data_IF_271728147959
#
_entry.id   IF_271728147959
#
_cell.length_a   1.000
_cell.length_b   1.000
_cell.length_c   1.000
_cell.angle_alpha   90.00
_cell.angle_beta   90.00
_cell.angle_gamma   90.00
#
_symmetry.space_group_name_H-M   'P 1'
#
loop_
_entity.id
_entity.type
_entity.pdbx_description
1 polymer ?
#
# COMPACT_ATOMS: atom_id res chain seq x y z
N UNK A 1 -18.66 11.35 -9.90
CA UNK A 1 -16.79 11.36 -9.34
C UNK A 1 -16.78 11.65 -7.85
N UNK A 2 -17.33 12.60 -7.30
CA UNK A 2 -17.15 12.99 -5.82
C UNK A 2 -17.71 12.25 -5.13
N UNK A 3 -18.82 10.82 -5.65
CA UNK A 3 -19.56 10.07 -4.41
C UNK A 3 -18.47 8.78 -4.19
N UNK A 4 -17.22 8.86 -5.35
CA UNK A 4 -16.50 7.57 -5.17
C UNK A 4 -15.23 7.91 -4.41
N UNK A 5 -14.89 8.98 -4.37
CA UNK A 5 -13.93 9.95 -3.54
C UNK A 5 -14.13 9.81 -1.96
N UNK A 6 -15.42 10.49 -1.67
CA UNK A 6 -16.03 10.47 -0.81
C UNK A 6 -16.33 9.14 0.18
N UNK A 7 -17.14 7.92 -0.43
CA UNK A 7 -16.65 6.99 -0.04
C UNK A 7 -15.54 5.87 0.25
N UNK A 8 -14.42 6.53 -0.17
CA UNK A 8 -12.70 5.78 -0.50
C UNK A 8 -12.28 6.50 1.11
N UNK A 9 -12.45 7.92 1.04
CA UNK A 9 -12.28 8.52 2.36
C UNK A 9 -13.28 8.39 3.48
N UNK A 10 -14.56 8.22 3.73
CA UNK A 10 -15.30 7.90 5.02
C UNK A 10 -14.95 6.56 5.12
N UNK A 11 -14.88 5.06 3.89
CA UNK A 11 -14.09 3.79 4.62
C UNK A 11 -12.84 4.13 5.50
N UNK A 12 -11.73 4.82 4.54
CA UNK A 12 -10.11 5.44 5.68
C UNK A 12 -10.50 5.86 6.63
N UNK A 13 -11.71 6.24 6.92
CA UNK A 13 -11.39 7.19 8.32
C UNK A 13 -12.25 6.23 9.26
N UNK A 14 -13.18 5.02 8.62
CA UNK A 14 -13.60 4.08 9.58
C UNK A 14 -12.47 2.98 9.72
N UNK A 15 -11.56 2.56 8.58
CA UNK A 15 -10.60 1.96 9.03
C UNK A 15 -9.47 2.61 9.97
N UNK A 16 -9.28 3.94 9.85
CA UNK A 16 -8.29 4.74 10.86
C UNK A 16 -9.06 4.55 12.42
N UNK A 17 -10.26 4.74 12.52
CA UNK A 17 -10.99 4.18 14.34
C UNK A 17 -10.19 2.82 14.62
N UNK A 18 -10.59 2.09 13.92
CA UNK A 18 -9.68 0.58 13.92
C UNK A 18 -8.16 0.31 14.43
N UNK A 19 -7.80 1.21 13.59
CA UNK A 19 -6.19 1.10 13.89
C UNK A 19 -5.78 2.04 15.10
N UNK A 20 -4.67 1.35 16.22
CA UNK A 20 -4.45 2.52 17.40
C UNK A 20 -3.00 2.64 17.02
N UNK A 21 -2.44 3.03 16.12
CA UNK A 21 -1.34 3.64 15.67
C UNK A 21 -1.41 4.44 14.52
N UNK A 22 -0.25 5.32 14.42
CA UNK A 22 -0.27 6.34 13.59
C UNK A 22 0.98 5.24 12.45
N UNK A 23 1.41 5.88 11.21
CA UNK A 23 2.50 5.21 10.96
C UNK A 23 3.75 6.25 10.56
N UNK A 24 4.89 6.78 11.14
CA UNK A 24 5.43 7.92 10.47
C UNK A 24 4.52 9.08 10.49
N UNK A 25 3.76 9.36 11.82
CA UNK A 25 2.95 10.40 12.26
C UNK A 25 1.52 10.30 11.11
N UNK A 26 1.49 9.69 10.28
CA UNK A 26 0.61 9.70 9.38
C UNK A 26 -1.11 8.77 9.83
N UNK A 27 -2.11 9.12 9.27
CA UNK A 27 -2.93 8.05 9.25
C UNK A 27 -3.39 7.28 8.20
N UNK A 28 -3.98 6.90 8.14
CA UNK A 28 -4.40 6.15 6.49
C UNK A 28 -4.57 6.87 5.61
N UNK A 29 -5.89 8.07 5.75
CA UNK A 29 -6.70 9.31 5.90
C UNK A 29 -5.46 10.21 5.14
N UNK A 30 -4.49 10.80 5.98
CA UNK A 30 -3.59 11.33 5.66
C UNK A 30 -2.75 11.50 4.90
N UNK A 31 -1.88 10.05 4.53
CA UNK A 31 -1.20 9.08 4.08
C UNK A 31 -1.99 9.35 2.38
N UNK A 32 -3.16 8.98 2.16
CA UNK A 32 -3.62 8.58 0.79
C UNK A 32 -4.04 10.05 0.33
N UNK A 33 -4.47 10.97 1.13
CA UNK A 33 -5.17 12.76 0.78
C UNK A 33 -3.71 12.87 0.01
N UNK A 34 -2.55 13.25 0.84
CA UNK A 34 -1.49 13.70 0.57
C UNK A 34 -0.47 12.46 -0.65
N UNK A 35 -0.57 11.92 -0.48
CA UNK A 35 -0.28 10.95 -1.90
C UNK A 35 -0.81 10.80 -2.64
N UNK A 36 -2.22 10.68 -2.88
CA UNK A 36 -2.94 10.17 -3.89
C UNK A 36 -4.08 11.22 -4.32
N UNK A 37 -4.87 11.13 -3.38
CA UNK A 37 -5.97 12.74 -4.03
C UNK A 37 -5.36 13.81 -4.37
N UNK A 38 -4.52 14.62 -3.17
CA UNK A 38 -3.65 15.97 -3.95
C UNK A 38 -2.69 15.71 -4.92
N UNK A 39 -2.50 14.86 -5.06
CA UNK A 39 -1.42 14.56 -6.30
C UNK A 39 -2.09 14.80 -7.24
N UNK A 40 -1.40 16.10 -8.64
CA UNK A 40 -2.23 16.46 -9.52
C UNK A 40 -1.45 15.13 -10.89
N UNK A 41 -0.95 14.45 -10.76
CA UNK A 41 -0.65 13.14 -11.37
C UNK A 41 -1.61 12.20 -11.13
N UNK A 42 -2.63 11.88 -10.63
CA UNK A 42 -3.10 10.97 -9.98
C UNK A 42 -4.39 11.61 -10.99
N UNK A 43 -4.96 10.40 -12.20
CA UNK A 43 -6.30 10.43 -12.34
C UNK A 43 -7.89 10.32 -11.98
N UNK A 44 -8.72 11.07 -12.22
CA UNK A 44 -9.94 10.72 -11.80
C UNK A 44 -10.27 9.48 -12.31
N UNK A 45 -9.73 9.30 -13.51
CA UNK A 45 -10.05 7.05 -14.32
C UNK A 45 -9.47 6.35 -13.40
N UNK A 46 -7.91 6.70 -12.72
CA UNK A 46 -6.80 5.72 -11.65
C UNK A 46 -7.54 5.53 -10.76
N UNK A 47 -8.34 6.81 -9.94
CA UNK A 47 -9.05 6.43 -9.11
C UNK A 47 -10.39 5.52 -8.83
N UNK A 48 -11.02 5.96 -10.29
CA UNK A 48 -11.95 4.93 -10.27
C UNK A 48 -11.54 3.81 -10.49
N UNK A 49 -10.61 3.32 -11.30
CA UNK A 49 -10.15 1.72 -11.52
C UNK A 49 -9.64 1.42 -9.53
N UNK A 50 -9.23 1.94 -8.89
CA UNK A 50 -8.90 1.64 -7.58
C UNK A 50 -9.99 0.96 -7.09
N UNK A 51 -11.17 1.70 -6.77
CA UNK A 51 -12.58 1.26 -6.49
C UNK A 51 -13.06 0.27 -7.30
N UNK A 52 -12.24 -0.31 -8.19
CA UNK A 52 -12.82 -1.15 -8.77
C UNK A 52 -12.39 -2.71 -8.82
N UNK A 53 -11.12 -2.59 -8.03
CA UNK A 53 -10.10 -3.79 -7.91
C UNK A 53 -10.77 -4.62 -7.19
N UNK A 54 -10.33 -5.83 -7.31
CA UNK A 54 -11.23 -7.69 -7.08
C UNK A 54 -10.52 -7.37 -5.64
N UNK A 55 -10.66 -8.66 -4.94
CA UNK A 55 -9.99 -9.18 -3.98
C UNK A 55 -8.81 -10.80 -4.94
N UNK A 56 -9.37 -11.07 -5.86
CA UNK A 56 -9.01 -12.05 -6.75
C UNK A 56 -7.50 -11.77 -7.25
N UNK A 57 -7.46 -9.55 -7.91
CA UNK A 57 -6.43 -9.41 -8.18
C UNK A 57 -5.54 -8.95 -7.33
N UNK A 58 -5.72 -9.12 -6.46
CA UNK A 58 -4.92 -8.43 -5.21
C UNK A 58 -3.81 -9.66 -4.65
N UNK A 59 -4.76 -11.26 -4.38
CA UNK A 59 -4.32 -12.30 -3.90
C UNK A 59 -2.69 -12.63 -4.86
N UNK A 60 -1.85 -13.00 -3.75
CA UNK A 60 -0.72 -13.62 -3.95
C UNK A 60 -0.58 -14.96 -3.74
N UNK A 61 0.32 -15.74 -4.70
CA UNK A 61 -0.12 -16.95 -5.31
C UNK A 61 -0.09 -17.60 -3.81
N UNK A 62 -0.82 -19.03 -4.08
CA UNK A 62 -0.92 -19.80 -2.46
C UNK A 62 1.19 -20.19 -2.15
N UNK A 63 1.49 -20.23 -3.08
CA UNK A 63 3.07 -21.27 -3.03
C UNK A 63 3.67 -19.85 -2.46
N UNK A 64 3.48 -18.73 -2.84
CA UNK A 64 4.06 -17.88 -2.24
C UNK A 64 3.58 -17.30 -0.72
N UNK A 65 2.42 -17.33 -0.59
CA UNK A 65 1.72 -17.28 0.31
C UNK A 65 2.61 -18.03 1.55
N UNK A 66 2.91 -19.51 1.15
CA UNK A 66 3.29 -20.10 2.04
C UNK A 66 5.02 -19.85 2.64
N UNK A 67 5.48 -19.70 1.47
CA UNK A 67 7.11 -18.90 1.40
C UNK A 67 7.29 -17.41 2.31
N UNK A 68 6.05 -16.79 2.21
CA UNK A 68 6.41 -15.37 3.47
C UNK A 68 5.90 -15.89 4.70
N UNK A 69 5.01 -16.54 4.34
CA UNK A 69 4.85 -17.22 6.26
C UNK A 69 5.68 -18.06 6.65
N UNK A 70 6.65 -19.00 5.88
CA UNK A 70 7.69 -19.62 6.76
C UNK A 70 8.93 -18.84 6.76
N UNK A 71 9.47 -17.35 5.87
CA UNK A 71 9.75 -16.68 6.25
C UNK A 71 9.69 -15.05 7.35
N UNK A 72 8.65 -15.30 7.47
CA UNK A 72 7.98 -13.97 8.48
C UNK A 72 6.76 -14.51 8.95
N UNK A 73 6.93 -15.74 9.82
CA UNK A 73 5.58 -16.47 10.48
C UNK A 73 4.63 -15.34 11.33
N UNK A 74 5.05 -14.29 11.39
CA UNK A 74 4.03 -13.42 12.25
C UNK A 74 3.68 -11.79 11.57
N UNK A 75 3.86 -12.26 9.98
CA UNK A 75 4.01 -11.01 9.31
C UNK A 75 2.39 -10.14 9.61
N UNK A 76 1.29 -10.94 9.22
CA UNK A 76 0.05 -10.49 9.17
C UNK A 76 -0.07 -9.59 10.52
N UNK A 77 0.94 -9.83 11.69
CA UNK A 77 0.67 -8.86 13.09
C UNK A 77 1.72 -8.11 13.21
N UNK A 78 2.43 -7.36 11.78
CA UNK A 78 3.07 -6.45 12.02
C UNK A 78 2.50 -5.16 11.98
N UNK A 79 2.84 -4.58 12.37
CA UNK A 79 2.22 -2.70 12.41
C UNK A 79 2.13 -2.65 10.74
N UNK A 80 2.99 -2.28 10.26
CA UNK A 80 3.18 -2.25 8.68
C UNK A 80 2.41 -3.08 7.67
N UNK A 81 2.18 -4.40 8.18
CA UNK A 81 1.16 -4.97 7.48
C UNK A 81 -0.30 -4.74 7.67
N UNK A 82 -1.18 -4.23 9.42
CA UNK A 82 -1.98 -4.09 9.07
C UNK A 82 -2.36 -2.74 9.08
N UNK A 83 -1.65 -2.04 8.74
CA UNK A 83 -1.72 -0.43 8.46
C UNK A 83 -1.81 -0.31 6.69
N UNK A 84 -1.03 -1.41 5.35
CA UNK A 84 -1.41 -1.67 4.51
C UNK A 84 -2.48 -1.86 4.02
N UNK A 85 -2.83 -2.96 4.70
CA UNK A 85 -4.04 -4.00 4.12
C UNK A 85 -5.16 -3.24 4.74
N UNK A 86 -5.08 -2.42 5.67
CA UNK A 86 -6.53 -1.37 5.80
C UNK A 86 -6.67 -0.13 4.84
N UNK A 87 -5.31 0.41 4.39
CA UNK A 87 -4.94 1.22 3.05
C UNK A 87 -5.89 0.50 2.20
N UNK A 88 -5.34 -0.47 1.26
CA UNK A 88 -6.06 -1.18 -0.11
C UNK A 88 -7.40 -1.48 -0.06
N UNK A 89 -7.75 -2.19 1.34
CA UNK A 89 -8.75 -2.54 2.04
C UNK A 89 -9.79 -1.52 1.58
N UNK A 90 -9.72 -0.40 2.41
CA UNK A 90 -10.27 1.05 2.38
C UNK A 90 -10.47 1.50 1.01
N UNK A 91 -9.17 2.11 0.40
CA UNK A 91 -9.16 2.19 -1.31
C UNK A 91 -10.17 1.72 -2.10
N UNK A 92 -9.90 0.32 -2.17
CA UNK A 92 -10.55 -0.40 -3.20
C UNK A 92 -11.97 -1.06 -2.73
N UNK A 93 -12.48 -0.96 -1.45
CA UNK A 93 -13.47 -1.57 -0.90
C UNK A 93 -13.96 -3.26 -0.76
N UNK A 94 -12.41 -4.10 -0.97
CA UNK A 94 -12.28 -5.43 -0.12
C UNK A 94 -12.54 -5.67 1.29
N UNK A 95 -12.84 -6.64 1.63
CA UNK A 95 -12.40 -6.70 3.47
C UNK A 95 -11.03 -6.75 3.53
N UNK A 96 -10.49 -6.40 4.70
CA UNK A 96 -9.30 -6.36 5.07
C UNK A 96 -9.14 -7.46 5.74
N UNK A 97 -9.95 -8.27 6.09
CA UNK A 97 -9.35 -9.50 6.67
C UNK A 97 -9.50 -10.58 5.51
N UNK A 98 -9.95 -10.57 4.86
CA UNK A 98 -9.68 -11.64 3.50
C UNK A 98 -8.31 -11.44 2.41
N UNK A 99 -8.11 -9.55 2.50
CA UNK A 99 -7.18 -9.34 1.79
C UNK A 99 -5.70 -9.51 2.64
N UNK A 100 -5.56 -9.66 3.97
CA UNK A 100 -4.63 -9.97 5.34
C UNK A 100 -4.49 -11.69 5.01
N UNK A 101 -5.36 -12.27 4.94
CA UNK A 101 -5.15 -13.63 4.48
C UNK A 101 -4.35 -14.15 3.41
N UNK A 102 -4.90 -13.64 1.86
CA UNK A 102 -4.44 -13.68 0.82
C UNK A 102 -3.59 -12.67 0.59
N UNK A 103 -2.96 -11.86 1.11
CA UNK A 103 -1.83 -11.19 0.66
C UNK A 103 -0.80 -10.54 1.96
N UNK A 104 -0.27 -12.01 2.31
CA UNK A 104 0.43 -11.92 3.71
C UNK A 104 1.75 -11.27 3.76
N UNK A 105 1.89 -10.71 2.40
CA UNK A 105 3.15 -10.07 1.74
C UNK A 105 3.16 -8.70 2.18
N UNK A 106 1.95 -7.85 2.45
CA UNK A 106 1.74 -6.69 2.32
C UNK A 106 2.59 -6.10 3.55
N UNK A 107 3.02 -5.21 3.22
CA UNK A 107 4.07 -4.32 4.25
C UNK A 107 5.53 -4.98 4.62
N UNK A 108 5.61 -5.69 3.81
CA UNK A 108 6.90 -6.20 3.20
C UNK A 108 7.79 -5.79 2.64
N UNK A 109 9.32 -5.62 2.87
CA UNK A 109 10.16 -4.83 2.03
C UNK A 109 10.77 -6.64 1.37
N UNK A 110 10.51 -6.14 -0.49
CA UNK A 110 11.42 -7.69 -1.06
C UNK A 110 9.53 -8.01 -1.11
N UNK A 111 10.39 -9.44 -2.04
CA UNK A 111 9.45 -10.65 -2.69
C UNK A 111 9.78 -11.61 -2.19
N UNK A 112 8.63 -12.51 -2.26
CA UNK A 112 8.64 -14.39 -1.84
C UNK A 112 9.85 -14.96 -2.36
N UNK A 113 9.96 -14.23 -3.96
CA UNK A 113 10.79 -14.93 -4.86
C UNK A 113 12.61 -14.60 -5.11
N UNK A 114 12.83 -13.67 -4.25
CA UNK A 114 13.76 -13.08 -4.24
C UNK A 114 14.67 -13.16 -2.46
N UNK A 115 15.82 -13.38 -2.61
CA UNK A 115 16.74 -13.59 -1.23
C UNK A 115 16.15 -12.64 -0.11
N UNK A 116 15.85 -11.23 -0.63
CA UNK A 116 15.49 -9.93 0.37
C UNK A 116 13.68 -10.13 0.56
N UNK A 117 12.94 -10.91 1.52
CA UNK A 117 11.80 -10.46 1.91
C UNK A 117 12.33 -10.19 3.99
N UNK A 118 11.41 -8.98 4.54
CA UNK A 118 11.52 -8.93 5.95
C UNK A 118 10.91 -7.66 6.35
N UNK A 119 10.33 -7.23 7.00
CA UNK A 119 9.92 -6.21 7.71
C UNK A 119 10.85 -4.92 8.01
N UNK A 120 10.32 -4.58 7.49
CA UNK A 120 11.13 -2.75 7.89
C UNK A 120 11.29 -2.53 9.18
N UNK A 121 12.11 -1.63 9.47
CA UNK A 121 12.56 -1.85 11.52
C UNK A 121 12.35 -0.17 11.79
N UNK A 122 12.44 0.83 10.64
CA UNK A 122 12.28 1.95 11.05
C UNK A 122 10.83 2.45 10.68
N UNK A 123 10.26 3.56 11.17
CA UNK A 123 8.93 4.02 11.25
C UNK A 123 8.90 4.58 9.56
N UNK A 124 9.85 5.52 8.92
CA UNK A 124 9.86 5.97 7.92
C UNK A 124 9.72 4.70 6.61
N UNK A 125 11.04 3.35 6.89
CA UNK A 125 10.90 2.85 6.19
C UNK A 125 9.66 1.79 5.55
N UNK A 126 8.56 1.70 7.40
CA UNK A 126 7.50 1.03 7.07
C UNK A 126 6.69 1.60 6.34
N UNK A 127 6.71 3.19 6.24
CA UNK A 127 5.77 3.81 5.97
C UNK A 127 5.63 3.86 4.24
N UNK A 128 6.89 4.27 3.81
CA UNK A 128 7.40 3.99 2.31
C UNK A 128 7.31 3.00 1.78
N UNK A 129 7.53 1.57 2.92
CA UNK A 129 6.88 0.28 2.28
C UNK A 129 5.06 0.20 2.43
N UNK A 130 4.48 0.81 3.04
CA UNK A 130 3.11 0.77 2.93
C UNK A 130 2.93 1.11 1.78
N UNK A 131 3.33 2.48 1.58
CA UNK A 131 2.90 3.20 0.35
C UNK A 131 3.65 2.71 -1.10
N UNK A 132 4.53 1.96 -1.17
CA UNK A 132 5.00 1.51 -2.36
C UNK A 132 4.36 0.02 -2.74
N UNK A 133 3.95 -1.13 -1.80
CA UNK A 133 3.11 -1.55 -1.79
C UNK A 133 1.97 -1.56 -2.01
N UNK A 134 1.01 -0.56 -2.10
CA UNK A 134 -0.16 0.37 -2.31
C UNK A 134 -0.08 0.08 -3.93
N UNK A 135 0.18 1.49 -3.96
CA UNK A 135 0.53 1.23 -5.79
C UNK A 135 1.10 -0.12 -6.26
N UNK A 136 1.93 -0.68 -5.74
CA UNK A 136 2.42 -1.75 -6.49
C UNK A 136 1.79 -2.64 -6.59
N UNK A 137 0.62 -3.28 -5.51
CA UNK A 137 -0.51 -3.96 -5.51
C UNK A 137 -1.38 -3.66 -6.98
N UNK A 138 -1.66 -2.46 -6.75
CA UNK A 138 -2.61 -1.84 -7.87
C UNK A 138 -1.83 -2.25 -9.32
N UNK A 139 -0.58 -1.07 -9.19
CA UNK A 139 0.01 -1.97 -10.80
C UNK A 139 -0.10 -3.73 -11.35
N UNK A 140 0.04 -4.54 -10.50
CA UNK A 140 -0.04 -5.86 -10.75
C UNK A 140 -1.53 -6.43 -11.16
N UNK A 141 -2.67 -5.08 -10.97
CA UNK A 141 -3.99 -5.80 -11.09
C UNK A 141 -4.08 -5.20 -12.81
N UNK A 142 -3.04 -4.22 -13.38
CA UNK A 142 -2.83 -3.75 -14.26
C UNK A 142 -3.03 -2.14 -14.65
N UNK A 143 -3.56 -1.78 -13.15
CA UNK A 143 -3.54 -0.19 -12.81
C UNK A 143 -2.42 0.92 -13.70
N UNK A 144 -2.10 1.00 -15.04
CA UNK A 144 -0.75 1.85 -14.83
C UNK A 144 -0.77 3.14 -14.70
N UNK A 145 0.36 3.76 -14.41
CA UNK A 145 0.69 5.17 -13.70
C UNK A 145 0.71 5.44 -13.03
N UNK A 146 0.52 4.62 -12.06
CA UNK A 146 -0.13 4.98 -10.43
C UNK A 146 1.28 5.10 -9.99
N UNK A 147 2.08 3.94 -9.96
CA UNK A 147 3.51 4.20 -9.62
C UNK A 147 4.43 5.18 -10.54
N UNK A 148 4.31 6.32 -11.33
CA UNK A 148 4.92 6.99 -12.00
C UNK A 148 4.67 8.26 -11.36
N UNK A 149 3.04 8.63 -10.98
CA UNK A 149 2.15 9.53 -10.82
C UNK A 149 2.79 9.68 -9.09
N UNK A 150 2.83 8.40 -8.43
CA UNK A 150 3.84 9.18 -7.17
C UNK A 150 5.06 9.14 -6.61
N UNK A 151 5.70 8.08 -7.43
CA UNK A 151 7.28 8.21 -7.42
C UNK A 151 7.84 8.65 -8.97
N UNK A 152 7.71 8.93 -9.82
CA UNK A 152 8.13 9.41 -10.94
C UNK A 152 9.09 8.76 -11.33
N UNK A 153 8.55 6.87 -11.35
CA UNK A 153 9.01 5.73 -11.63
C UNK A 153 7.93 4.59 -11.93
N UNK A 154 7.69 4.20 -13.12
CA UNK A 154 6.80 3.15 -13.07
C UNK A 154 7.27 1.95 -12.83
N UNK A 155 8.60 1.56 -13.00
CA UNK A 155 9.12 0.46 -12.48
C UNK A 155 8.90 0.21 -11.27
N UNK A 156 8.98 -1.82 -10.52
CA UNK A 156 8.93 -1.99 -9.20
C UNK A 156 10.26 -1.78 -8.87
N UNK A 157 11.48 -1.87 -9.56
CA UNK A 157 12.58 -1.96 -8.61
C UNK A 157 12.78 -0.58 -8.67
N UNK A 158 12.59 0.28 -9.32
CA UNK A 158 13.26 1.45 -9.41
C UNK A 158 12.20 2.88 -8.39
N UNK A 159 10.67 2.14 -8.31
CA UNK A 159 9.98 2.62 -7.12
C UNK A 159 10.14 2.23 -5.32
N UNK A 160 10.57 0.62 -5.34
CA UNK A 160 11.24 0.25 -4.46
C UNK A 160 12.80 1.21 -3.70
N UNK A 161 13.38 1.27 -4.66
CA UNK A 161 14.81 2.26 -4.68
C UNK A 161 14.50 3.33 -4.41
N UNK A 162 13.50 4.19 -5.21
CA UNK A 162 12.83 5.36 -4.59
C UNK A 162 12.32 5.45 -2.85
N UNK A 163 11.59 4.90 -2.72
CA UNK A 163 11.43 4.29 -1.28
C UNK A 163 12.10 4.37 -0.49
N UNK A 164 12.99 3.41 -1.02
CA UNK A 164 14.27 3.18 0.12
C UNK A 164 15.40 4.46 0.34
N UNK A 165 15.66 5.14 -0.83
CA UNK A 165 16.47 6.54 -0.65
C UNK A 165 15.30 7.88 0.06
N UNK A 166 14.14 7.58 0.19
CA UNK A 166 13.49 8.53 0.82
C UNK A 166 13.01 9.47 -0.37
N UNK A 167 12.97 9.13 -1.97
CA UNK A 167 12.26 9.92 -3.52
C UNK A 167 10.77 9.35 -3.15
N UNK A 168 10.15 10.66 -3.44
CA UNK A 168 8.80 10.18 -3.15
C UNK A 168 8.10 11.71 -2.76
N UNK A 169 6.73 11.31 -2.32
CA UNK A 169 5.98 12.93 -1.87
C UNK A 169 6.66 12.79 -0.07
N UNK A 170 8.10 11.83 0.24
CA UNK A 170 8.48 12.21 1.33
C UNK A 170 9.52 12.78 1.29
N UNK A 171 10.15 12.85 0.38
CA UNK A 171 11.63 13.79 -0.17
C UNK A 171 11.30 15.19 0.30
N UNK A 172 10.05 15.30 -0.06
CA UNK A 172 9.87 16.83 0.49
C UNK A 172 9.15 17.74 1.53
N UNK A 173 9.60 16.76 2.56
CA UNK A 173 9.43 16.93 3.97
C UNK A 173 10.69 18.04 4.31
N UNK A 174 10.47 19.28 4.85
CA UNK A 174 11.74 20.06 5.15
C UNK A 174 12.00 19.33 6.99
N UNK A 175 13.34 19.46 7.37
CA UNK A 175 13.25 18.69 8.79
C UNK A 175 12.46 19.33 9.94
#
# INVERSE_FOLDING_TARGET
MGQVMAAMVGRLRSADAGLDFLLAGDSLETLFRRAILENRRVTNAQLTAISQVTLEQLATPPEQRAVVLRRVPEARKLRVHRFTVALLAAATGVEAAQLSELAPDLGLTGSPDTPFLWAARSERAQHATALHDFTDYLRATGLTGLNEAVWGVEGREWSALASWLGWGPEASRPP
#
